data_IF_183627343764
#
_entry.id   IF_183627343764
#
_cell.length_a   1.000
_cell.length_b   1.000
_cell.length_c   1.000
_cell.angle_alpha   90.00
_cell.angle_beta   90.00
_cell.angle_gamma   90.00
#
_symmetry.space_group_name_H-M   'P 1'
#
loop_
_entity.id
_entity.type
_entity.pdbx_description
1 polymer ?
#
# COMPACT_ATOMS: atom_id res chain seq x y z
N UNK A 1 -17.83 -7.89 -27.41
CA UNK A 1 -16.74 -7.58 -27.03
C UNK A 1 -17.27 -8.30 -25.41
N UNK A 2 -15.64 -9.11 -24.79
CA UNK A 2 -15.93 -9.38 -23.49
C UNK A 2 -15.61 -8.88 -23.03
N UNK A 3 -16.68 -8.37 -21.73
CA UNK A 3 -16.48 -8.19 -20.38
C UNK A 3 -15.39 -8.64 -19.77
N UNK A 4 -14.06 -8.67 -19.76
CA UNK A 4 -13.22 -9.06 -18.74
C UNK A 4 -13.19 -8.40 -17.78
N UNK A 5 -13.77 -8.39 -16.70
CA UNK A 5 -13.64 -8.11 -15.10
C UNK A 5 -11.75 -8.27 -15.05
N UNK A 6 -11.15 -7.15 -14.44
CA UNK A 6 -9.77 -7.24 -14.34
C UNK A 6 -9.85 -8.27 -13.18
N UNK A 7 -8.70 -9.59 -12.97
CA UNK A 7 -8.46 -10.00 -12.38
C UNK A 7 -6.68 -10.17 -11.90
N UNK A 8 -6.82 -10.05 -10.48
CA UNK A 8 -5.12 -10.82 -9.97
C UNK A 8 -4.30 -11.64 -11.30
N UNK A 9 -3.21 -11.46 -11.64
CA UNK A 9 -2.35 -12.80 -12.17
C UNK A 9 -1.01 -13.07 -12.00
N UNK A 10 -0.73 -12.08 -11.07
CA UNK A 10 0.45 -12.59 -9.74
C UNK A 10 0.13 -11.71 -8.16
N UNK A 11 0.99 -12.24 -7.57
CA UNK A 11 1.00 -10.99 -6.16
C UNK A 11 2.45 -11.86 -5.78
N UNK A 12 3.07 -10.56 -4.81
CA UNK A 12 4.12 -10.90 -4.21
C UNK A 12 3.92 -10.38 -2.77
N UNK A 13 4.86 -10.83 -1.89
CA UNK A 13 4.97 -10.50 -0.42
C UNK A 13 5.21 -8.97 -0.37
N UNK A 14 4.55 -8.18 0.29
CA UNK A 14 5.42 -6.50 0.16
C UNK A 14 6.71 -6.66 1.16
N UNK A 15 7.41 -5.52 1.15
CA UNK A 15 8.34 -5.20 1.98
C UNK A 15 7.41 -4.97 3.05
N UNK A 16 8.51 -5.13 4.57
CA UNK A 16 7.73 -5.05 5.97
C UNK A 16 7.30 -3.75 6.00
N UNK A 17 8.18 -2.58 5.99
CA UNK A 17 8.20 -1.57 6.15
C UNK A 17 7.53 -0.32 5.27
N UNK A 18 6.54 -1.30 4.17
CA UNK A 18 5.60 -0.65 3.44
C UNK A 18 4.32 -0.75 4.27
N UNK A 19 3.57 0.87 4.08
CA UNK A 19 2.09 1.09 4.70
C UNK A 19 1.37 2.00 4.20
N UNK A 20 0.00 1.49 4.29
CA UNK A 20 -0.66 2.33 3.64
C UNK A 20 -1.45 3.27 4.94
N UNK A 21 -1.28 4.77 4.53
CA UNK A 21 -1.43 5.75 5.08
C UNK A 21 -2.81 6.57 4.37
N UNK A 22 -3.82 6.11 5.81
CA UNK A 22 -5.11 6.43 5.57
C UNK A 22 -5.67 7.61 6.65
N UNK A 23 -6.74 8.64 5.87
CA UNK A 23 -7.39 9.62 7.34
C UNK A 23 -8.51 9.04 7.44
N UNK A 24 -8.97 8.75 8.81
CA UNK A 24 -10.02 8.30 9.24
C UNK A 24 -10.95 9.79 9.25
N UNK A 25 -11.76 10.12 8.68
CA UNK A 25 -12.80 11.24 8.95
C UNK A 25 -13.54 10.92 10.25
N UNK A 26 -14.33 9.78 10.43
CA UNK A 26 -14.98 9.48 11.67
C UNK A 26 -14.59 9.44 13.25
N UNK A 27 -13.33 9.62 12.88
CA UNK A 27 -11.98 9.45 13.66
C UNK A 27 -10.90 11.03 14.29
N UNK A 28 -11.19 11.58 13.19
CA UNK A 28 -10.27 13.01 12.65
C UNK A 28 -8.31 12.75 13.29
N UNK A 29 -8.54 11.18 12.41
CA UNK A 29 -7.04 10.65 12.76
C UNK A 29 -6.66 10.02 11.58
N UNK A 30 -5.22 9.77 11.59
CA UNK A 30 -4.71 9.30 10.68
C UNK A 30 -4.12 7.70 10.88
N UNK A 31 -4.65 6.95 10.21
CA UNK A 31 -4.06 5.22 10.39
C UNK A 31 -3.13 4.77 9.70
N UNK A 32 -2.31 3.73 10.41
CA UNK A 32 -1.39 3.20 9.33
C UNK A 32 -1.11 1.75 9.40
N UNK A 33 -1.62 0.97 8.45
CA UNK A 33 -1.85 -0.27 8.00
C UNK A 33 -0.51 -0.85 7.45
N UNK A 34 -0.43 -2.07 7.74
CA UNK A 34 1.33 -2.49 7.17
C UNK A 34 0.75 -3.70 5.90
N UNK A 35 1.30 -3.09 4.68
CA UNK A 35 1.49 -4.20 3.42
C UNK A 35 1.62 -4.87 3.93
N UNK A 36 0.49 -6.11 3.31
CA UNK A 36 1.25 -7.31 3.30
C UNK A 36 1.68 -8.06 2.00
N UNK A 37 0.72 -7.85 0.32
CA UNK A 37 1.22 -8.08 -0.80
C UNK A 37 0.93 -6.96 -1.49
N UNK A 38 1.58 -7.17 -2.96
CA UNK A 38 1.25 -6.08 -4.04
C UNK A 38 1.22 -7.05 -5.48
N UNK A 39 0.11 -6.80 -5.65
CA UNK A 39 -0.55 -7.61 -6.78
C UNK A 39 -0.62 -6.99 -8.06
N UNK A 40 -0.07 -7.42 -9.07
CA UNK A 40 -0.29 -6.91 -11.01
C UNK A 40 -1.40 -7.66 -11.06
N UNK A 41 -2.43 -6.57 -11.87
CA UNK A 41 -3.62 -7.22 -12.44
C UNK A 41 -3.33 -7.73 -14.06
N UNK A 42 -4.39 -8.40 -14.57
CA UNK A 42 -4.86 -8.36 -15.91
C UNK A 42 -4.44 -6.60 -16.92
N UNK A 43 -5.13 -5.72 -16.05
CA UNK A 43 -4.89 -4.45 -16.74
C UNK A 43 -3.87 -3.93 -16.42
N UNK A 44 -2.40 -4.50 -15.83
CA UNK A 44 -1.37 -3.84 -15.92
C UNK A 44 -1.60 -2.97 -14.99
N UNK A 45 -2.17 -2.80 -14.07
CA UNK A 45 -2.31 -1.98 -12.63
C UNK A 45 -1.95 -2.85 -11.51
N UNK A 46 -1.11 -1.87 -10.80
CA UNK A 46 -0.44 -2.61 -9.13
C UNK A 46 -1.63 -2.41 -8.16
N UNK A 47 -1.79 -3.45 -7.35
CA UNK A 47 -2.80 -3.24 -6.37
C UNK A 47 -1.71 -3.19 -4.73
N UNK A 48 -2.24 -3.10 -3.95
CA UNK A 48 -1.65 -3.01 -2.64
C UNK A 48 -2.76 -3.94 -1.81
N UNK A 49 -1.85 -4.53 -0.80
CA UNK A 49 -3.20 -4.84 -0.13
C UNK A 49 -2.64 -5.04 1.36
N UNK A 50 -3.15 -4.83 2.18
CA UNK A 50 -3.04 -4.80 3.41
C UNK A 50 -4.21 -6.21 4.12
N UNK A 51 -4.45 -6.31 5.67
CA UNK A 51 -5.20 -7.38 6.55
C UNK A 51 -6.00 -6.37 7.38
N UNK A 52 -7.34 -6.71 7.40
CA UNK A 52 -8.35 -6.58 7.93
C UNK A 52 -7.75 -6.91 9.69
N UNK A 53 -8.92 -6.90 10.76
CA UNK A 53 -9.11 -7.16 11.98
C UNK A 53 -9.28 -8.77 12.19
N UNK A 54 -10.02 -9.12 11.14
CA UNK A 54 -10.07 -10.71 10.74
C UNK A 54 -9.32 -11.75 9.94
N UNK A 55 -8.28 -10.94 9.74
CA UNK A 55 -7.21 -11.39 8.61
C UNK A 55 -7.33 -11.98 7.60
N UNK A 56 -8.13 -11.02 6.84
CA UNK A 56 -8.69 -11.04 5.03
C UNK A 56 -7.85 -10.11 4.68
N UNK A 57 -7.30 -11.02 3.35
CA UNK A 57 -6.18 -9.85 2.74
C UNK A 57 -7.40 -9.24 1.62
N UNK A 58 -7.60 -7.92 1.40
CA UNK A 58 -8.13 -7.19 0.15
C UNK A 58 -7.32 -5.82 0.02
N UNK A 59 -7.36 -5.02 -1.27
CA UNK A 59 -7.07 -4.19 -1.81
C UNK A 59 -7.51 -2.81 -0.95
N UNK A 60 -6.90 -1.69 -0.46
CA UNK A 60 -7.52 -0.85 -0.19
C UNK A 60 -7.24 0.48 -0.93
N UNK A 61 -8.65 1.08 -0.89
CA UNK A 61 -9.48 2.00 -2.08
C UNK A 61 -8.34 3.28 -2.09
N UNK A 62 -8.43 3.92 -0.68
CA UNK A 62 -7.90 4.97 -0.84
C UNK A 62 -6.57 5.65 -0.06
N UNK A 63 -5.56 6.02 -0.09
CA UNK A 63 -4.42 6.31 1.02
C UNK A 63 -3.38 6.43 0.33
N UNK A 64 -2.41 6.44 0.80
CA UNK A 64 -0.62 7.21 0.60
C UNK A 64 -0.26 5.83 0.84
N UNK A 65 1.07 5.65 0.13
CA UNK A 65 1.97 4.41 0.42
C UNK A 65 3.01 5.04 1.05
N UNK A 66 3.54 4.49 2.03
CA UNK A 66 4.46 5.28 2.89
C UNK A 66 5.47 4.05 2.94
N UNK A 67 6.71 4.72 3.49
CA UNK A 67 7.65 3.39 4.10
C UNK A 67 8.27 4.41 5.63
N UNK A 68 7.90 2.96 6.51
CA UNK A 68 8.42 3.23 8.17
C UNK A 68 10.19 3.27 7.64
N UNK A 69 10.59 4.12 8.37
CA UNK A 69 11.91 4.58 9.19
C UNK A 69 11.93 4.23 9.91
N UNK A 70 12.26 2.61 10.65
CA UNK A 70 12.71 2.79 12.35
C UNK A 70 13.59 2.87 13.01
N UNK A 71 14.90 4.18 12.33
CA UNK A 71 15.69 4.39 12.76
C UNK A 71 15.48 5.95 13.52
N UNK A 72 14.35 6.07 12.98
CA UNK A 72 13.75 7.82 12.94
C UNK A 72 12.65 7.74 13.75
N UNK A 73 11.86 6.77 13.97
CA UNK A 73 10.47 6.09 14.11
C UNK A 73 9.39 7.38 12.91
N UNK A 74 9.38 7.79 11.78
CA UNK A 74 8.80 8.01 11.08
C UNK A 74 8.77 6.99 9.60
N UNK A 75 7.20 7.97 9.39
CA UNK A 75 6.62 7.45 7.97
C UNK A 75 6.66 8.42 7.00
N UNK A 76 7.61 8.24 5.42
CA UNK A 76 8.11 9.23 4.82
C UNK A 76 7.28 8.28 3.28
N UNK A 77 7.33 9.32 2.58
CA UNK A 77 6.58 8.99 1.23
C UNK A 77 7.61 8.71 0.15
N UNK A 78 7.02 7.92 -0.92
CA UNK A 78 8.31 7.18 -1.69
C UNK A 78 9.09 8.01 -2.15
N UNK A 79 8.30 8.94 -2.69
CA UNK A 79 8.80 10.60 -3.40
C UNK A 79 9.77 10.82 -2.43
N UNK A 80 9.97 11.04 -1.62
CA UNK A 80 11.01 11.48 -0.31
C UNK A 80 12.24 10.74 -0.19
N UNK A 81 12.32 9.70 -1.28
CA UNK A 81 13.54 8.86 -1.09
C UNK A 81 14.09 9.10 -3.04
N UNK A 82 13.33 9.44 -3.51
CA UNK A 82 14.12 9.73 -4.99
C UNK A 82 15.17 11.01 -4.78
N UNK A 83 14.41 12.00 -4.19
CA UNK A 83 15.55 13.18 -3.99
C UNK A 83 16.75 12.85 -3.06
N UNK A 84 16.98 11.71 -2.39
CA UNK A 84 18.10 11.67 -1.30
C UNK A 84 19.27 11.16 -2.07
N UNK A 85 18.61 10.08 -3.27
CA UNK A 85 19.76 9.63 -4.91
C UNK A 85 20.00 9.99 -5.69
N UNK A 86 19.76 11.66 -6.41
CA UNK A 86 20.32 12.61 -7.39
C UNK A 86 21.42 13.28 -6.82
N UNK A 87 22.05 13.47 -5.30
CA UNK A 87 23.25 13.95 -5.36
C UNK A 87 24.34 13.44 -5.11
#
# INVERSE_FOLDING_TARGET
MSNESERIIQIIPAPKDLYNKEFLDEENEWVYSPIVCIALTSWNNIRFCDTDDLGYISDFGQGQIVKYDSSLDIYKQLSDYEEANND
#
